data_IF_076350352563
#
_entry.id   IF_076350352563
#
_cell.length_a   1.000
_cell.length_b   1.000
_cell.length_c   1.000
_cell.angle_alpha   90.00
_cell.angle_beta   90.00
_cell.angle_gamma   90.00
#
_symmetry.space_group_name_H-M   'P 1'
#
loop_
_entity.id
_entity.type
_entity.pdbx_description
1 polymer ?
#
# COMPACT_ATOMS: atom_id res chain seq x y z
N UNK A 1 0.78 -15.81 -13.65
CA UNK A 1 1.43 -15.13 -14.55
C UNK A 1 0.93 -13.49 -14.20
N UNK A 2 1.97 -13.13 -13.40
CA UNK A 2 1.55 -11.93 -12.94
C UNK A 2 1.47 -10.56 -13.57
N UNK A 3 0.53 -9.98 -14.52
CA UNK A 3 -0.29 -9.45 -15.24
C UNK A 3 0.11 -7.64 -14.83
N UNK A 4 -0.10 -7.54 -13.78
CA UNK A 4 0.18 -5.62 -13.11
C UNK A 4 1.20 -5.68 -12.79
N UNK A 5 2.02 -6.44 -11.89
CA UNK A 5 3.93 -6.03 -11.83
C UNK A 5 4.46 -5.24 -13.12
N UNK A 6 4.11 -6.59 -14.22
CA UNK A 6 4.72 -6.47 -15.68
C UNK A 6 4.59 -5.20 -16.00
N UNK A 7 3.29 -4.77 -16.20
CA UNK A 7 2.85 -3.67 -16.97
C UNK A 7 3.31 -2.79 -16.14
N UNK A 8 3.36 -2.73 -14.97
CA UNK A 8 4.12 -1.35 -13.84
C UNK A 8 5.31 -0.96 -14.35
N UNK A 9 5.98 -2.06 -14.14
CA UNK A 9 7.52 -1.90 -14.52
C UNK A 9 7.82 -2.01 -15.74
N UNK A 10 7.08 -2.07 -17.05
CA UNK A 10 7.12 -1.92 -18.51
C UNK A 10 6.68 0.02 -18.82
N UNK A 11 6.18 0.62 -18.01
CA UNK A 11 5.49 2.12 -17.86
C UNK A 11 6.68 3.01 -16.93
N UNK A 12 8.13 2.25 -16.33
CA UNK A 12 8.83 2.96 -15.54
C UNK A 12 8.64 2.98 -14.08
N UNK A 13 7.57 2.42 -13.62
CA UNK A 13 7.07 2.25 -12.37
C UNK A 13 8.57 1.24 -12.13
N UNK A 14 8.71 1.69 -10.15
CA UNK A 14 9.84 1.22 -9.75
C UNK A 14 9.44 0.24 -8.37
N UNK A 15 9.61 -0.91 -7.86
CA UNK A 15 9.04 -1.88 -6.80
C UNK A 15 10.00 -1.17 -5.94
N UNK A 16 9.71 -0.77 -4.82
CA UNK A 16 10.33 -0.41 -3.36
C UNK A 16 10.12 -1.25 -2.50
N UNK A 17 10.67 -2.36 -1.74
CA UNK A 17 10.17 -3.44 -0.37
C UNK A 17 10.60 -2.28 1.00
N UNK A 18 10.00 -1.65 1.44
CA UNK A 18 9.44 -0.98 2.49
C UNK A 18 8.56 -0.62 3.26
N UNK A 19 8.96 -0.75 4.92
CA UNK A 19 7.94 -0.38 5.58
C UNK A 19 7.39 1.26 5.82
N UNK A 20 6.31 1.81 5.86
CA UNK A 20 6.09 3.15 5.97
C UNK A 20 5.86 3.17 7.42
N UNK A 21 6.05 3.78 8.55
CA UNK A 21 5.34 3.91 9.68
C UNK A 21 4.58 5.38 9.31
N UNK A 22 5.29 6.41 8.78
CA UNK A 22 4.63 7.38 8.42
C UNK A 22 4.47 7.83 7.28
N UNK A 23 3.96 9.01 6.76
CA UNK A 23 4.02 9.62 5.62
C UNK A 23 5.26 10.19 5.57
N UNK A 24 5.78 11.19 6.40
CA UNK A 24 7.26 11.45 6.99
C UNK A 24 8.26 10.77 6.21
N UNK A 25 8.46 9.72 6.07
CA UNK A 25 9.61 8.63 6.04
C UNK A 25 9.65 8.51 4.55
N UNK A 26 8.50 9.05 3.49
CA UNK A 26 8.97 9.31 2.27
C UNK A 26 9.10 10.42 1.58
N UNK A 27 9.51 11.48 2.47
CA UNK A 27 10.31 12.40 2.12
C UNK A 27 9.50 12.98 1.21
N UNK A 28 9.49 14.82 0.83
CA UNK A 28 9.62 15.54 -0.31
C UNK A 28 9.66 15.50 -1.60
N UNK A 29 9.79 14.05 -1.97
CA UNK A 29 9.99 13.70 -3.36
C UNK A 29 8.89 13.49 -4.61
N UNK A 30 7.70 13.75 -3.71
CA UNK A 30 6.67 13.04 -4.43
C UNK A 30 5.38 14.02 -4.30
N UNK A 31 4.88 14.58 -5.62
CA UNK A 31 3.87 15.19 -5.48
C UNK A 31 2.72 15.12 -5.29
N UNK A 32 2.47 13.60 -5.37
CA UNK A 32 1.16 12.84 -4.65
C UNK A 32 1.53 11.58 -3.84
N UNK A 33 0.62 10.96 -2.66
CA UNK A 33 0.43 9.86 -2.36
C UNK A 33 -0.53 8.78 -2.93
N UNK A 34 -0.50 7.67 -3.18
CA UNK A 34 -1.68 7.01 -3.36
C UNK A 34 -1.90 6.23 -2.28
N UNK A 35 -2.27 6.05 -1.08
CA UNK A 35 -2.57 5.36 0.03
C UNK A 35 -3.09 3.85 -0.22
N UNK A 36 -2.46 2.85 0.18
CA UNK A 36 -3.40 1.68 -0.72
C UNK A 36 -3.01 0.70 0.53
N UNK A 37 -2.77 0.76 1.83
CA UNK A 37 -1.72 0.21 2.71
C UNK A 37 -3.58 -0.80 3.54
N UNK A 38 -4.56 -0.91 3.37
CA UNK A 38 -5.62 -1.66 3.65
C UNK A 38 -5.71 -1.65 5.20
N UNK A 39 -5.58 -2.59 6.03
CA UNK A 39 -6.17 -2.55 6.94
C UNK A 39 -5.11 -1.49 7.85
N UNK A 40 -3.68 -1.39 7.40
CA UNK A 40 -3.06 -0.50 8.19
C UNK A 40 -3.37 0.69 7.90
N UNK A 41 -4.30 1.08 7.14
CA UNK A 41 -4.67 2.49 6.91
C UNK A 41 -5.24 2.59 8.28
N UNK A 42 -5.47 2.06 9.17
CA UNK A 42 -6.05 1.99 10.34
C UNK A 42 -4.99 3.05 11.57
N UNK A 43 -3.80 2.73 11.29
CA UNK A 43 -2.91 2.82 11.96
C UNK A 43 -1.84 4.33 11.41
N UNK A 44 -2.04 4.41 9.95
CA UNK A 44 -0.87 4.81 9.39
C UNK A 44 -1.55 6.51 8.90
N UNK A 45 -3.10 6.20 8.99
CA UNK A 45 -3.99 7.60 8.67
C UNK A 45 -5.01 7.97 9.68
N UNK A 46 -4.86 7.05 10.85
CA UNK A 46 -6.29 6.76 11.85
C UNK A 46 -7.44 7.00 11.46
N UNK A 47 -7.84 5.94 10.58
CA UNK A 47 -9.00 5.33 10.11
C UNK A 47 -9.89 4.48 10.70
N UNK A 48 -10.39 4.77 11.71
CA UNK A 48 -10.87 4.27 13.04
C UNK A 48 -12.19 3.62 12.87
N UNK A 49 -12.86 3.96 11.43
CA UNK A 49 -14.16 3.13 10.73
C UNK A 49 -13.95 1.89 10.21
N UNK A 50 -12.32 1.98 10.18
CA UNK A 50 -12.11 0.42 9.47
C UNK A 50 -11.65 -0.77 10.63
N UNK A 51 -12.44 -1.81 10.11
CA UNK A 51 -12.26 -3.01 11.02
C UNK A 51 -12.04 -4.17 10.03
N UNK A 52 -11.30 -5.28 10.28
CA UNK A 52 -10.94 -6.28 9.54
C UNK A 52 -12.06 -7.20 9.38
N UNK A 53 -12.31 -7.99 8.66
CA UNK A 53 -13.53 -8.83 8.24
C UNK A 53 -12.73 -10.26 7.98
N UNK A 54 -12.56 -10.91 8.74
CA UNK A 54 -12.16 -12.02 8.68
C UNK A 54 -12.80 -13.26 8.46
N UNK A 55 -12.46 -13.82 7.32
CA UNK A 55 -12.78 -15.45 5.98
C UNK A 55 -11.82 -16.49 6.70
N UNK A 56 -12.53 -17.66 6.65
CA UNK A 56 -11.95 -18.74 6.39
C UNK A 56 -12.57 -19.38 5.32
N UNK A 57 -11.33 -19.90 4.43
CA UNK A 57 -11.56 -20.52 3.63
C UNK A 57 -11.55 -22.41 3.57
N UNK A 58 -12.02 -23.55 2.94
CA UNK A 58 -11.96 -24.73 3.27
C UNK A 58 -10.83 -25.00 2.68
N UNK A 59 -9.64 -25.92 2.92
CA UNK A 59 -9.02 -25.99 2.05
C UNK A 59 -9.16 -27.74 2.01
#
# INVERSE_FOLDING_TARGET
MFIVPSRFLSNGGRIVKKTVETFDDLGTGYDCIVNCTGLEAKKLVADDLLHPIRGQVCN
#
